data_IF_562849868204
#
_entry.id   IF_562849868204
#
_cell.length_a   1.000
_cell.length_b   1.000
_cell.length_c   1.000
_cell.angle_alpha   90.00
_cell.angle_beta   90.00
_cell.angle_gamma   90.00
#
_symmetry.space_group_name_H-M   'P 1'
#
loop_
_entity.id
_entity.type
_entity.pdbx_description
1 polymer ?
#
# COMPACT_ATOMS: atom_id res chain seq x y z
N UNK A 1 -3.73 15.50 0.84
CA UNK A 1 -4.73 15.08 2.12
C UNK A 1 -5.63 13.96 2.07
N UNK A 2 -5.60 12.63 2.00
CA UNK A 2 -7.23 12.45 2.41
C UNK A 2 -7.57 13.29 3.20
N UNK A 3 -8.89 13.72 3.34
CA UNK A 3 -9.83 14.35 4.55
C UNK A 3 -10.53 13.70 5.22
N UNK A 4 -11.79 13.36 3.84
CA UNK A 4 -12.61 12.30 4.40
C UNK A 4 -12.74 11.39 3.45
N UNK A 5 -13.20 9.63 3.97
CA UNK A 5 -13.63 8.97 2.71
C UNK A 5 -14.53 7.85 3.22
N UNK A 6 -15.47 7.61 2.15
CA UNK A 6 -16.53 7.29 2.73
C UNK A 6 -16.81 6.02 1.64
N UNK A 7 -17.02 4.41 2.13
CA UNK A 7 -17.14 3.33 0.85
C UNK A 7 -18.30 2.18 1.40
N UNK A 8 -19.26 2.14 0.55
CA UNK A 8 -20.66 1.86 0.78
C UNK A 8 -20.48 0.73 -0.34
N UNK A 9 -21.04 -0.61 0.32
CA UNK A 9 -21.68 -2.17 -0.16
C UNK A 9 -20.10 -2.86 -1.36
N UNK A 10 -19.21 -2.32 -0.61
CA UNK A 10 -17.94 -3.41 -1.11
C UNK A 10 -17.17 -4.37 -0.42
N UNK A 11 -18.01 -5.65 -1.42
CA UNK A 11 -17.62 -7.03 -0.96
C UNK A 11 -18.20 -7.17 0.57
N UNK A 12 -17.53 -7.58 1.26
CA UNK A 12 -17.70 -8.01 2.96
C UNK A 12 -18.05 -6.62 3.53
N UNK A 13 -17.89 -5.32 2.87
CA UNK A 13 -18.31 -4.05 3.60
C UNK A 13 -19.32 -3.93 3.72
N UNK A 14 -20.03 -3.28 4.32
CA UNK A 14 -21.53 -2.36 4.00
C UNK A 14 -21.23 -1.18 3.92
N UNK A 15 -20.52 -0.66 4.69
CA UNK A 15 -20.38 1.02 5.35
C UNK A 15 -19.18 1.29 5.64
N UNK A 16 -18.10 1.70 5.37
CA UNK A 16 -17.37 2.92 6.26
C UNK A 16 -17.30 4.26 6.21
N UNK A 17 -17.59 5.05 6.86
CA UNK A 17 -17.13 7.06 6.76
C UNK A 17 -15.77 7.12 7.76
N UNK A 18 -15.30 7.63 7.65
CA UNK A 18 -14.03 8.27 8.05
C UNK A 18 -13.03 9.25 7.80
N UNK A 19 -12.54 9.75 8.61
CA UNK A 19 -11.83 11.12 8.62
C UNK A 19 -10.33 10.77 8.97
N UNK A 20 -9.73 11.49 8.02
CA UNK A 20 -8.43 11.11 8.12
C UNK A 20 -7.60 11.88 9.20
N UNK A 21 -6.77 11.57 9.82
CA UNK A 21 -5.52 11.58 10.45
C UNK A 21 -4.26 11.90 9.76
N UNK A 22 -3.85 13.63 9.74
CA UNK A 22 -2.56 13.56 9.25
C UNK A 22 -1.61 13.19 9.11
N UNK A 23 -1.22 12.13 10.40
CA UNK A 23 -0.23 10.93 10.55
C UNK A 23 -0.02 9.97 10.09
N UNK A 24 -1.25 9.27 11.13
CA UNK A 24 -1.12 7.69 11.06
C UNK A 24 -2.80 7.12 11.57
N UNK A 25 -2.76 6.30 10.43
CA UNK A 25 -4.67 5.86 10.38
C UNK A 25 -4.21 4.03 10.69
N UNK A 26 -5.19 3.89 12.01
CA UNK A 26 -4.90 2.83 11.94
C UNK A 26 -5.90 1.90 11.85
N UNK A 27 -6.21 0.75 10.98
CA UNK A 27 -7.31 -0.17 10.77
C UNK A 27 -7.21 -1.53 11.41
N UNK A 28 -8.60 -1.67 12.40
CA UNK A 28 -8.29 -2.75 13.06
C UNK A 28 -9.28 -3.32 12.83
N UNK A 29 -9.65 -4.75 12.82
CA UNK A 29 -10.70 -5.50 13.01
C UNK A 29 -10.63 -7.07 12.85
N UNK A 30 -11.55 -8.10 13.15
CA UNK A 30 -11.40 -9.87 12.62
C UNK A 30 -10.80 -9.46 10.93
N UNK A 31 -10.42 -11.19 11.32
CA UNK A 31 -9.87 -11.48 9.76
C UNK A 31 -11.51 -11.64 8.79
N UNK A 32 -11.22 -11.28 7.56
CA UNK A 32 -12.40 -11.09 6.48
C UNK A 32 -13.50 -10.19 6.53
N UNK A 33 -13.14 -9.10 7.50
CA UNK A 33 -14.24 -7.85 7.51
C UNK A 33 -13.57 -7.05 6.46
N UNK A 34 -12.74 -7.08 5.65
CA UNK A 34 -12.56 -6.42 4.56
C UNK A 34 -11.25 -5.17 4.77
N UNK A 35 -10.45 -5.67 5.73
CA UNK A 35 -9.32 -4.39 5.62
C UNK A 35 -8.79 -4.20 4.56
N UNK A 36 -8.34 -5.44 4.01
CA UNK A 36 -7.47 -5.22 2.94
C UNK A 36 -8.13 -4.70 1.56
N UNK A 37 -9.63 -5.18 1.52
CA UNK A 37 -10.18 -4.31 0.48
C UNK A 37 -10.47 -3.03 0.62
N UNK A 38 -10.92 -2.24 1.58
CA UNK A 38 -10.55 -0.75 2.18
C UNK A 38 -9.09 -0.24 2.06
N UNK A 39 -8.44 -0.89 1.84
CA UNK A 39 -7.00 -0.02 1.76
C UNK A 39 -6.94 -0.35 -0.12
N UNK A 40 -6.98 -1.37 -0.37
CA UNK A 40 -7.08 -1.48 -1.92
C UNK A 40 -7.99 -0.25 -2.94
N UNK A 41 -9.02 0.05 -1.81
CA UNK A 41 -10.01 1.00 -3.03
C UNK A 41 -9.34 2.27 -2.47
N UNK A 42 -8.96 2.39 -1.09
CA UNK A 42 -8.21 3.80 -1.08
C UNK A 42 -6.91 3.82 -1.89
N UNK A 43 -6.10 3.13 -1.98
CA UNK A 43 -4.95 3.12 -3.44
C UNK A 43 -5.51 3.41 -4.66
N UNK A 44 -6.91 2.76 -5.31
CA UNK A 44 -7.09 2.92 -6.66
C UNK A 44 -7.64 4.81 -6.40
N UNK A 45 -8.64 4.99 -5.33
CA UNK A 45 -8.26 6.54 -5.34
C UNK A 45 -7.27 7.69 -5.59
N UNK A 46 -6.41 7.17 -5.08
CA UNK A 46 -4.72 7.90 -4.84
C UNK A 46 -4.34 7.52 -6.12
N UNK A 47 -4.35 6.32 -6.81
CA UNK A 47 -3.27 6.18 -8.14
C UNK A 47 -4.35 6.88 -9.12
N UNK A 48 -5.42 6.91 -9.22
CA UNK A 48 -6.39 6.99 -10.05
C UNK A 48 -6.23 8.87 -10.22
N UNK A 49 -6.18 9.22 -9.33
CA UNK A 49 -5.85 10.72 -8.99
C UNK A 49 -4.57 11.34 -9.75
N UNK A 50 -3.43 10.39 -9.10
CA UNK A 50 -1.99 10.74 -9.70
C UNK A 50 -1.85 10.65 -10.97
N UNK A 51 -2.68 9.76 -11.49
CA UNK A 51 -2.18 9.20 -13.09
C UNK A 51 -3.03 10.18 -14.05
N UNK A 52 -4.63 10.30 -13.76
CA UNK A 52 -4.96 11.08 -14.53
C UNK A 52 -4.22 12.37 -15.29
N UNK A 53 -4.52 12.72 -16.26
CA UNK A 53 -3.41 14.03 -17.18
C UNK A 53 -2.01 14.07 -16.68
N UNK A 54 -1.74 13.08 -16.36
CA UNK A 54 -0.06 12.46 -16.17
C UNK A 54 0.67 12.46 -17.61
N UNK A 55 1.86 13.63 -18.23
CA UNK A 55 2.27 12.96 -19.01
C UNK A 55 1.80 13.01 -20.63
N UNK A 56 1.83 12.27 -21.07
CA UNK A 56 0.63 12.45 -22.31
C UNK A 56 -0.33 11.26 -22.62
N UNK A 57 -1.21 10.85 -21.25
CA UNK A 57 -2.37 10.36 -20.99
C UNK A 57 -3.62 11.01 -21.64
N UNK A 58 -4.32 10.10 -22.24
CA UNK A 58 -5.53 10.56 -23.22
C UNK A 58 -6.93 10.27 -22.62
N UNK A 59 -6.42 9.27 -21.50
CA UNK A 59 -7.90 8.53 -21.01
C UNK A 59 -8.43 9.31 -19.77
N UNK A 60 -10.10 9.26 -20.10
CA UNK A 60 -10.23 9.78 -18.78
C UNK A 60 -10.28 9.43 -17.76
N UNK A 61 -10.95 10.21 -16.60
CA UNK A 61 -10.74 9.44 -15.48
C UNK A 61 -11.65 8.36 -14.98
N UNK A 62 -12.98 8.22 -15.52
CA UNK A 62 -13.95 7.40 -16.06
C UNK A 62 -12.81 5.81 -16.18
N UNK A 63 -11.96 5.49 -17.15
CA UNK A 63 -10.95 4.65 -17.68
C UNK A 63 -9.92 3.95 -16.42
N UNK A 64 -9.58 5.22 -16.13
CA UNK A 64 -8.52 4.79 -15.42
C UNK A 64 -8.66 4.42 -13.99
N UNK A 65 -9.70 4.83 -13.28
CA UNK A 65 -10.63 4.21 -12.57
C UNK A 65 -10.61 2.36 -13.09
N UNK A 66 -11.41 2.68 -13.75
CA UNK A 66 -12.06 1.23 -14.28
C UNK A 66 -10.85 0.15 -14.76
N UNK A 67 -9.90 0.56 -14.73
CA UNK A 67 -8.28 -0.34 -14.55
C UNK A 67 -7.84 -0.68 -13.67
N UNK A 68 -8.02 0.22 -12.70
CA UNK A 68 -7.38 0.52 -11.79
C UNK A 68 -7.79 -0.44 -10.73
N UNK A 69 -9.05 -0.59 -10.70
CA UNK A 69 -9.80 -1.46 -10.08
C UNK A 69 -9.92 -3.03 -10.55
N UNK A 70 -9.89 -3.48 -11.71
CA UNK A 70 -9.50 -3.81 -12.35
C UNK A 70 -8.25 -5.08 -11.87
N UNK A 71 -7.17 -3.80 -12.01
CA UNK A 71 -6.09 -4.71 -12.03
C UNK A 71 -5.59 -4.56 -10.32
N UNK A 72 -5.77 -3.96 -9.39
CA UNK A 72 -5.95 -3.52 -8.36
C UNK A 72 -6.42 -5.26 -7.62
N UNK A 73 -7.49 -5.47 -8.03
CA UNK A 73 -8.40 -6.28 -7.34
C UNK A 73 -8.45 -7.69 -8.03
N UNK A 74 -7.94 -7.70 -9.05
CA UNK A 74 -8.03 -8.80 -10.08
C UNK A 74 -8.99 -9.50 -10.42
N UNK A 75 -10.11 -8.73 -10.84
CA UNK A 75 -11.60 -9.10 -11.53
C UNK A 75 -11.42 -9.10 -12.67
N UNK A 76 -12.48 -9.71 -13.45
CA UNK A 76 -12.80 -9.66 -14.52
C UNK A 76 -13.62 -8.56 -15.05
N UNK A 77 -14.72 -8.53 -14.10
CA UNK A 77 -15.79 -7.31 -13.45
C UNK A 77 -15.67 -6.32 -12.94
N UNK A 78 -15.97 -5.52 -12.65
CA UNK A 78 -16.01 -4.32 -11.69
C UNK A 78 -17.01 -4.60 -10.75
N UNK A 79 -18.06 -5.29 -11.55
CA UNK A 79 -19.06 -5.07 -10.58
C UNK A 79 -19.24 -6.38 -9.25
N UNK A 80 -18.41 -7.33 -9.61
CA UNK A 80 -18.02 -8.25 -8.71
C UNK A 80 -17.56 -7.79 -7.72
N UNK A 81 -16.92 -6.54 -7.61
CA UNK A 81 -16.68 -5.81 -6.24
C UNK A 81 -18.04 -5.55 -5.37
N UNK A 82 -18.92 -4.97 -5.92
CA UNK A 82 -20.30 -4.78 -5.09
C UNK A 82 -20.79 -5.82 -4.34
N UNK A 83 -21.10 -5.18 -3.04
CA UNK A 83 -21.60 -6.29 -2.01
C UNK A 83 -22.83 -7.55 -2.42
N UNK A 84 -22.81 -8.52 -2.25
CA UNK A 84 -23.70 -9.49 -2.27
C UNK A 84 -25.48 -8.69 -2.09
N UNK A 85 -26.24 -8.83 -3.03
CA UNK A 85 -27.83 -8.10 -2.20
C UNK A 85 -27.91 -6.04 -2.39
N UNK A 86 -26.71 -5.67 -2.77
CA UNK A 86 -26.91 -4.46 -2.55
C UNK A 86 -26.74 -3.98 -4.39
N UNK A 87 -27.37 -3.30 -4.84
CA UNK A 87 -27.63 -2.72 -5.76
C UNK A 87 -26.88 -1.68 -6.86
N UNK A 88 -25.62 -1.30 -5.75
CA UNK A 88 -24.61 0.10 -6.09
C UNK A 88 -23.64 -0.20 -4.87
N UNK A 89 -22.51 -0.03 -5.52
CA UNK A 89 -21.21 0.23 -4.91
C UNK A 89 -20.81 1.95 -4.72
N UNK A 90 -20.68 2.15 -3.65
CA UNK A 90 -20.26 3.98 -3.39
C UNK A 90 -18.75 4.09 -3.15
N UNK A 91 -18.38 5.28 -3.67
CA UNK A 91 -17.03 5.81 -2.86
C UNK A 91 -17.10 6.85 -3.26
N UNK A 92 -17.21 7.66 -1.51
CA UNK A 92 -16.90 9.28 -2.10
C UNK A 92 -15.29 9.58 -1.26
N UNK A 93 -14.49 10.42 -1.49
CA UNK A 93 -12.87 11.29 -1.20
C UNK A 93 -13.36 12.39 -1.22
N UNK A 94 -12.57 12.77 0.02
CA UNK A 94 -12.45 14.57 0.16
C UNK A 94 -10.97 14.11 -0.07
N UNK A 95 -9.74 14.82 -1.30
CA UNK A 95 -8.45 14.79 -1.56
C UNK A 95 -8.11 16.08 -2.09
N UNK A 96 -6.91 16.67 -1.03
CA UNK A 96 -6.55 17.57 -1.69
C UNK A 96 -7.44 18.86 -2.08
N UNK A 97 -8.22 19.35 -1.54
CA UNK A 97 -9.84 20.12 -1.21
C UNK A 97 -10.15 20.06 -2.69
N UNK A 98 -10.50 18.59 -3.46
CA UNK A 98 -10.95 17.74 -4.35
C UNK A 98 -12.14 17.23 -4.02
N UNK A 99 -13.50 17.08 -4.14
CA UNK A 99 -14.60 15.60 -4.10
C UNK A 99 -14.56 14.83 -4.80
N UNK A 100 -14.03 13.52 -4.70
CA UNK A 100 -13.81 12.58 -5.83
C UNK A 100 -15.41 11.99 -5.23
N UNK A 101 -15.86 11.33 -6.25
CA UNK A 101 -16.92 10.29 -6.09
C UNK A 101 -16.92 9.48 -7.59
N UNK A 102 -17.26 8.32 -7.21
CA UNK A 102 -17.75 6.98 -8.13
C UNK A 102 -18.66 6.24 -7.53
N UNK A 103 -19.61 5.93 -8.57
CA UNK A 103 -20.31 4.87 -8.34
C UNK A 103 -20.29 3.52 -9.29
N UNK A 104 -20.83 2.16 -9.32
CA UNK A 104 -21.08 1.40 -10.02
C UNK A 104 -22.32 0.17 -9.28
N UNK A 105 -23.17 -0.28 -10.44
CA UNK A 105 -24.16 -1.39 -9.77
C UNK A 105 -22.99 -2.75 -10.04
N UNK A 106 -23.56 -4.03 -9.77
CA UNK A 106 -23.32 -5.40 -10.18
C UNK A 106 -22.92 -5.59 -11.45
N UNK A 107 -23.92 -5.23 -12.61
CA UNK A 107 -23.80 -5.24 -13.90
C UNK A 107 -22.10 -4.69 -14.59
N UNK A 108 -21.63 -3.31 -13.72
CA UNK A 108 -20.57 -2.94 -14.64
C UNK A 108 -19.61 -3.96 -14.90
N UNK A 109 -19.09 -3.71 -16.18
CA UNK A 109 -17.78 -4.79 -16.68
C UNK A 109 -16.55 -4.20 -16.53
N UNK A 110 -16.16 -2.94 -17.42
CA UNK A 110 -15.04 -2.22 -17.47
C UNK A 110 -14.73 -0.59 -16.89
N UNK A 111 -15.61 -0.13 -16.16
CA UNK A 111 -15.68 1.14 -16.04
C UNK A 111 -16.61 1.69 -14.83
N UNK A 112 -16.39 2.66 -14.09
CA UNK A 112 -17.75 3.10 -13.22
C UNK A 112 -18.67 3.55 -13.87
N UNK A 113 -19.52 3.91 -13.53
CA UNK A 113 -21.41 4.24 -13.91
C UNK A 113 -20.97 5.74 -13.93
N UNK A 114 -21.42 6.23 -12.46
CA UNK A 114 -20.87 7.75 -12.25
C UNK A 114 -19.86 7.79 -11.02
N UNK A 115 -19.22 9.06 -11.89
CA UNK A 115 -17.92 9.73 -11.84
C UNK A 115 -17.75 10.91 -11.94
N UNK A 116 -16.98 11.92 -10.94
CA UNK A 116 -16.67 13.07 -11.17
C UNK A 116 -15.45 13.38 -12.39
N UNK A 117 -15.58 14.76 -12.59
CA UNK A 117 -14.34 15.20 -13.31
C UNK A 117 -14.00 15.75 -12.51
N UNK A 118 -12.81 15.67 -12.16
CA UNK A 118 -11.62 15.98 -11.66
C UNK A 118 -10.79 17.33 -12.13
N UNK A 119 -10.83 18.15 -11.47
CA UNK A 119 -10.07 19.23 -11.66
C UNK A 119 -8.86 19.47 -11.54
N UNK A 120 -7.64 18.76 -11.26
CA UNK A 120 -6.57 19.11 -11.05
C UNK A 120 -5.74 17.70 -10.70
N UNK A 121 -4.96 17.32 -10.93
CA UNK A 121 -4.20 16.05 -11.06
C UNK A 121 -3.17 15.95 -9.48
N UNK A 122 -2.76 14.34 -9.00
CA UNK A 122 -1.96 14.55 -7.90
C UNK A 122 -0.93 14.74 -8.37
N UNK A 123 0.25 15.66 -7.64
CA UNK A 123 1.44 15.30 -7.85
C UNK A 123 2.02 14.68 -6.75
N UNK A 124 1.45 14.38 -6.17
CA UNK A 124 2.36 13.57 -4.63
C UNK A 124 2.48 11.66 -5.00
N UNK A 125 3.00 10.88 -4.96
CA UNK A 125 3.05 9.57 -5.14
C UNK A 125 2.31 9.05 -4.18
N UNK A 126 1.97 7.74 -4.50
CA UNK A 126 0.94 7.12 -3.79
C UNK A 126 1.66 5.26 -3.78
N UNK A 127 1.97 5.14 -2.55
CA UNK A 127 2.46 3.97 -2.96
C UNK A 127 1.46 2.64 -1.72
N UNK A 128 0.94 1.53 -1.75
CA UNK A 128 0.60 0.48 -1.56
C UNK A 128 1.24 -0.90 -1.06
N UNK A 129 1.71 -0.54 0.18
CA UNK A 129 2.45 -1.87 0.62
C UNK A 129 1.79 -2.87 1.36
N UNK A 130 1.81 -3.95 0.56
CA UNK A 130 1.42 -5.25 0.94
C UNK A 130 2.00 -5.84 2.27
N UNK A 131 1.13 -6.82 2.86
CA UNK A 131 2.32 -7.32 4.22
C UNK A 131 3.35 -8.51 3.54
N UNK A 132 2.90 -9.48 2.96
CA UNK A 132 3.83 -10.60 2.30
C UNK A 132 5.04 -10.53 1.84
N UNK A 133 5.25 -9.19 0.39
CA UNK A 133 6.27 -9.17 -0.20
C UNK A 133 7.67 -8.28 0.82
N UNK A 134 7.09 -7.18 1.18
CA UNK A 134 7.81 -6.46 2.13
C UNK A 134 8.79 -7.58 2.91
N UNK A 135 8.32 -8.27 3.66
CA UNK A 135 8.97 -9.14 4.29
C UNK A 135 10.23 -10.05 3.56
N UNK A 136 10.05 -10.50 2.63
CA UNK A 136 10.97 -11.05 1.59
C UNK A 136 12.03 -9.93 0.89
N UNK A 137 11.45 -8.76 0.72
CA UNK A 137 12.32 -7.50 0.23
C UNK A 137 13.63 -7.36 0.95
N UNK A 138 13.05 -7.28 2.29
CA UNK A 138 14.04 -6.86 3.91
C UNK A 138 15.36 -7.33 3.16
N UNK A 139 15.41 -9.20 3.11
CA UNK A 139 16.19 -9.57 2.86
C UNK A 139 17.42 -9.31 1.68
N UNK A 140 16.90 -9.00 0.33
CA UNK A 140 17.05 -7.90 -0.58
C UNK A 140 17.91 -6.59 -0.61
N UNK A 141 17.23 -6.41 0.39
CA UNK A 141 17.63 -4.24 0.80
C UNK A 141 19.06 -4.84 1.42
N UNK A 142 19.31 -5.47 2.48
CA UNK A 142 20.24 -5.52 3.04
C UNK A 142 21.26 -6.10 2.43
N UNK A 143 21.06 -7.21 1.79
CA UNK A 143 22.40 -7.59 0.83
C UNK A 143 22.76 -6.28 0.09
N UNK A 144 21.89 -5.72 -0.60
CA UNK A 144 22.14 -4.67 -1.70
C UNK A 144 22.77 -3.48 -1.05
N UNK A 145 22.42 -3.05 0.19
CA UNK A 145 23.17 -2.17 1.54
C UNK A 145 24.51 -2.64 1.50
N UNK A 146 25.13 -3.62 2.12
CA UNK A 146 26.00 -4.26 2.10
C UNK A 146 26.79 -4.41 1.09
N UNK A 147 26.48 -4.91 0.10
CA UNK A 147 27.46 -4.53 -1.24
C UNK A 147 27.88 -3.05 -1.60
N UNK A 148 26.83 -2.32 -1.47
CA UNK A 148 27.32 -0.70 -1.79
C UNK A 148 28.19 -0.18 -1.15
N UNK A 149 28.32 -0.69 0.27
CA UNK A 149 28.82 -0.26 1.55
C UNK A 149 30.45 -1.18 1.12
N UNK A 150 30.67 -2.13 0.51
CA UNK A 150 31.68 -2.33 0.80
C UNK A 150 32.21 -2.41 -0.48
N UNK A 151 31.73 -2.05 -1.82
CA UNK A 151 32.14 -1.37 -2.99
C UNK A 151 32.58 0.07 -2.29
N UNK A 152 32.32 1.42 -1.68
CA UNK A 152 32.65 2.13 -1.44
C UNK A 152 33.42 2.24 0.51
N UNK A 153 34.35 1.01 0.36
CA UNK A 153 35.16 1.00 1.61
C UNK A 153 36.44 0.51 0.83
N UNK A 154 36.14 0.56 -0.72
CA UNK A 154 37.38 -0.13 -1.63
C UNK A 154 37.57 -1.68 -1.41
N UNK A 155 36.27 -2.22 -0.87
CA UNK A 155 36.80 -3.93 -0.71
C UNK A 155 36.02 -4.82 -1.99
N UNK A 156 37.07 -5.16 -3.33
CA UNK A 156 36.91 -5.50 -3.35
C UNK A 156 36.86 -7.06 -3.83
N UNK A 157 35.21 -7.92 -3.25
CA UNK A 157 35.51 -9.44 -3.33
C UNK A 157 34.12 -9.53 -4.29
N UNK A 158 34.27 -10.30 -5.46
CA UNK A 158 33.67 -11.61 -5.86
C UNK A 158 32.39 -11.29 -5.08
N UNK A 159 30.94 -11.05 -5.09
CA UNK A 159 29.97 -11.91 -4.02
C UNK A 159 29.69 -13.21 -5.45
N UNK A 160 29.61 -14.24 -4.94
CA UNK A 160 29.46 -15.45 -5.57
C UNK A 160 28.39 -16.04 -4.08
N UNK A 161 27.31 -16.11 -4.82
CA UNK A 161 26.19 -16.40 -4.05
C UNK A 161 25.94 -18.02 -3.27
N UNK A 162 27.24 -18.06 -2.86
CA UNK A 162 27.02 -19.33 -1.45
C UNK A 162 27.84 -19.15 -0.28
N UNK A 163 28.05 -17.92 0.08
CA UNK A 163 28.83 -17.97 1.36
C UNK A 163 28.02 -16.81 2.35
N UNK A 164 26.72 -18.02 3.44
CA UNK A 164 26.13 -16.96 4.26
C UNK A 164 27.94 -16.12 5.03
N UNK A 165 27.89 -14.75 4.85
CA UNK A 165 28.70 -13.98 5.87
C UNK A 165 28.50 -14.15 7.19
N UNK A 166 29.33 -14.93 8.04
CA UNK A 166 29.53 -15.12 9.43
C UNK A 166 29.85 -13.88 9.36
N UNK A 167 28.84 -12.96 9.80
CA UNK A 167 28.62 -12.17 10.81
C UNK A 167 29.19 -12.61 12.04
N UNK A 168 30.97 -12.34 12.27
CA UNK A 168 31.37 -12.61 13.48
C UNK A 168 30.14 -11.38 14.44
N UNK A 169 29.09 -11.79 15.12
CA UNK A 169 29.05 -11.06 16.30
C UNK A 169 30.33 -11.69 16.91
N UNK A 170 30.53 -10.20 17.19
CA UNK A 170 31.62 -9.66 18.79
C UNK A 170 30.89 -10.12 19.76
N UNK A 171 29.95 -11.04 20.17
CA UNK A 171 29.88 -11.29 21.61
C UNK A 171 30.66 -10.61 22.43
N UNK A 172 30.46 -9.69 23.17
CA UNK A 172 31.46 -9.19 23.85
C UNK A 172 31.39 -10.33 25.12
N UNK A 173 32.64 -11.32 25.13
CA UNK A 173 32.96 -12.20 26.59
C UNK A 173 33.68 -11.09 27.49
N UNK A 174 32.40 -11.58 28.56
CA UNK A 174 32.18 -10.81 29.49
C UNK A 174 33.11 -11.97 30.42
N UNK A 175 34.56 -11.31 30.95
CA UNK A 175 35.37 -12.58 31.85
C UNK A 175 34.34 -12.56 32.99
N UNK A 176 34.08 -13.65 33.37
CA UNK A 176 33.82 -13.62 34.82
C UNK A 176 35.25 -13.93 35.22
N UNK A 177 35.91 -12.86 36.88
CA UNK A 177 36.93 -12.78 37.45
C UNK A 177 36.45 -12.73 39.15
N UNK A 178 36.51 -14.52 39.31
CA UNK A 178 35.87 -14.69 40.58
C UNK A 178 37.15 -14.21 41.59
N UNK A 179 36.30 -13.73 42.73
CA UNK A 179 36.47 -13.25 43.91
C UNK A 179 37.63 -13.60 44.49
N UNK A 180 38.78 -12.40 44.90
CA UNK A 180 39.15 -12.62 46.25
C UNK A 180 39.35 -11.82 47.22
N UNK A 181 38.84 -12.02 48.15
CA UNK A 181 38.82 -10.54 49.39
C UNK A 181 40.32 -10.63 50.08
N UNK A 182 41.02 -9.60 50.44
CA UNK A 182 41.53 -9.70 51.65
C UNK A 182 40.20 -8.93 52.93
N UNK A 183 41.02 -9.38 54.03
CA UNK A 183 40.65 -8.81 55.40
C UNK A 183 41.43 -7.39 55.27
N UNK A 184 40.83 -5.65 55.62
CA UNK A 184 40.86 -5.93 57.14
C UNK A 184 40.42 -4.32 57.03
#
# INVERSE_FOLDING_TARGET
MIDEFVLENCGPIEQVRWRASPHINLIIGKNGTGKSILMKMLYVVLRSTEEYQRGNNRETFRQIIGEKLRGTFQVEQVGDLVRKGADRLKVECKLDKQQIHFSFSPSAVRGVGDVTDIVQPRSTLSIFLPPKEILSLTGIIKRRLAFDLCCSLGKSRKYTGKTIAHVVENSGHIPAENATHPHR
#
